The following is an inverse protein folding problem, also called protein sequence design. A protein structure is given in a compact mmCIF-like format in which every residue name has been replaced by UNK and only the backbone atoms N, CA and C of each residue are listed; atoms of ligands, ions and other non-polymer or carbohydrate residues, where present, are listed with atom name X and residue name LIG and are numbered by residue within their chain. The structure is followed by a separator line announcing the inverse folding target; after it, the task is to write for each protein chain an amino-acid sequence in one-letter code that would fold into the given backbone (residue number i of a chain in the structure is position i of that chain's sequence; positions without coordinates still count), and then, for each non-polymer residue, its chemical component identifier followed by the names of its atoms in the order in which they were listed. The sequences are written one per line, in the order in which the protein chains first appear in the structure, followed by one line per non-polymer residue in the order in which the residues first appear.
data_IF_717468937440
#
_entry.id   IF_717468937440
#
_cell.length_a   1.000
_cell.length_b   1.000
_cell.length_c   1.000
_cell.angle_alpha   90.00
_cell.angle_beta   90.00
_cell.angle_gamma   90.00
#
_symmetry.space_group_name_H-M   'P 1'
#
loop_
_entity.id
_entity.type
_entity.pdbx_description
1 polymer ?
#
# COMPACT_ATOMS: atom_id res chain seq x y z
N UNK A 1 -10.39 -28.19 5.91
CA UNK A 1 -11.47 -26.86 6.33
C UNK A 1 -11.33 -25.84 4.94
N UNK A 2 -12.72 -25.60 5.13
CA UNK A 2 -12.74 -24.22 3.50
C UNK A 2 -11.84 -23.18 3.59
N UNK A 3 -11.34 -22.71 2.66
CA UNK A 3 -10.85 -21.56 2.56
C UNK A 3 -11.23 -20.52 3.36
N UNK A 4 -13.38 -20.04 2.85
CA UNK A 4 -13.81 -19.19 3.55
C UNK A 4 -13.91 -18.93 4.74
N UNK A 5 -14.00 -20.67 5.29
CA UNK A 5 -13.89 -20.71 6.80
C UNK A 5 -12.86 -20.27 7.52
N UNK A 6 -11.33 -20.45 6.95
CA UNK A 6 -10.35 -20.44 7.60
C UNK A 6 -9.91 -19.06 7.54
N UNK A 7 -10.75 -17.91 6.56
CA UNK A 7 -11.12 -16.40 6.28
C UNK A 7 -11.16 -15.81 7.58
N UNK A 8 -12.12 -16.45 8.01
CA UNK A 8 -13.74 -15.92 8.65
C UNK A 8 -12.84 -16.16 10.12
N UNK A 9 -12.06 -16.70 10.63
CA UNK A 9 -11.79 -17.62 11.22
C UNK A 9 -10.69 -16.49 12.13
N UNK A 10 -9.63 -16.34 10.66
CA UNK A 10 -8.48 -15.49 11.01
C UNK A 10 -9.10 -13.85 10.96
N UNK A 11 -9.65 -13.25 10.45
CA UNK A 11 -10.88 -12.03 10.31
C UNK A 11 -10.99 -11.99 11.35
N UNK A 12 -11.84 -12.67 12.12
CA UNK A 12 -12.29 -12.75 13.22
C UNK A 12 -11.60 -12.80 14.59
N UNK A 13 -11.08 -13.48 14.53
CA UNK A 13 -9.63 -13.80 15.69
C UNK A 13 -8.67 -12.57 15.72
N UNK A 14 -8.23 -11.57 14.42
CA UNK A 14 -7.37 -10.45 14.65
C UNK A 14 -8.77 -9.20 15.19
N UNK A 15 -9.79 -8.99 14.78
CA UNK A 15 -11.07 -8.04 15.49
C UNK A 15 -11.33 -8.31 16.65
N UNK A 16 -11.01 -9.43 17.31
CA UNK A 16 -11.28 -10.09 18.23
C UNK A 16 -9.97 -9.68 18.89
N UNK A 17 -9.31 -9.95 18.60
CA UNK A 17 -7.25 -9.70 19.37
C UNK A 17 -7.56 -7.76 19.94
N UNK A 18 -7.67 -6.78 18.61
CA UNK A 18 -7.68 -5.74 18.26
C UNK A 18 -9.03 -5.04 19.40
N UNK A 19 -10.38 -5.58 19.60
CA UNK A 19 -11.30 -5.29 20.42
C UNK A 19 -11.08 -5.07 21.62
N UNK A 20 -10.30 -6.32 22.01
CA UNK A 20 -9.57 -7.25 23.52
C UNK A 20 -8.82 -6.29 23.89
N UNK A 21 -7.78 -5.58 23.17
CA UNK A 21 -6.60 -5.14 23.59
C UNK A 21 -7.00 -3.18 23.76
N UNK A 22 -8.22 -3.37 22.52
CA UNK A 22 -8.71 -1.76 22.96
C UNK A 22 -9.65 -1.94 24.60
N UNK A 23 -10.07 -2.65 24.58
CA UNK A 23 -10.74 -2.95 26.15
C UNK A 23 -9.69 -2.82 26.83
N UNK A 24 -8.85 -4.08 27.37
CA UNK A 24 -8.02 -4.22 28.31
C UNK A 24 -6.90 -2.81 28.60
N UNK A 25 -6.93 -1.92 27.56
CA UNK A 25 -6.22 -0.71 27.85
C UNK A 25 -6.91 0.32 27.68
N UNK A 26 -8.20 0.49 28.11
CA UNK A 26 -9.44 1.58 28.06
C UNK A 26 -8.74 2.98 28.99
N UNK A 27 -8.52 4.34 28.53
CA UNK A 27 -8.12 5.26 28.70
C UNK A 27 -8.98 5.91 30.06
N UNK A 28 -8.51 5.64 31.31
CA UNK A 28 -9.01 6.62 32.65
C UNK A 28 -8.72 7.68 33.03
N UNK A 29 -8.07 8.26 31.87
CA UNK A 29 -7.87 9.99 32.19
C UNK A 29 -7.53 10.57 30.51
N UNK A 30 -8.12 11.89 30.37
CA UNK A 30 -7.94 12.68 29.40
C UNK A 30 -6.17 12.33 28.52
N UNK A 31 -5.17 12.81 29.55
CA UNK A 31 -4.28 12.48 29.32
C UNK A 31 -3.74 10.63 28.53
N UNK A 32 -4.32 10.10 28.75
CA UNK A 32 -4.13 8.94 28.24
C UNK A 32 -5.36 8.54 26.96
N UNK A 33 -6.17 9.10 27.40
CA UNK A 33 -6.97 9.46 25.85
C UNK A 33 -6.07 9.89 24.63
N UNK A 34 -5.51 11.42 24.63
CA UNK A 34 -5.00 11.96 23.71
C UNK A 34 -3.66 11.73 23.11
N UNK A 35 -2.53 11.15 24.47
CA UNK A 35 -1.17 10.90 23.99
C UNK A 35 -0.68 9.28 24.72
N UNK A 36 -1.16 8.77 25.53
CA UNK A 36 -1.24 7.46 26.07
C UNK A 36 -0.39 7.52 27.52
N UNK A 37 -0.82 8.68 27.94
CA UNK A 37 -0.08 8.50 29.08
C UNK A 37 1.27 9.36 28.90
N UNK A 38 2.17 9.24 27.70
CA UNK A 38 3.43 9.91 27.62
C UNK A 38 4.60 8.66 27.77
N UNK A 39 3.82 7.48 28.11
CA UNK A 39 4.88 6.13 28.73
C UNK A 39 5.15 5.29 27.62
N UNK A 40 5.05 5.24 26.63
CA UNK A 40 4.83 3.87 25.85
C UNK A 40 6.66 3.73 25.23
N UNK A 41 7.32 2.75 25.23
CA UNK A 41 8.37 2.36 24.40
C UNK A 41 8.99 2.78 23.28
N UNK A 42 9.93 3.87 23.16
CA UNK A 42 10.51 4.03 21.59
C UNK A 42 10.38 3.36 20.43
N UNK A 43 10.60 2.05 21.06
CA UNK A 43 10.52 0.75 19.66
C UNK A 43 8.98 0.50 19.58
N UNK A 44 8.09 0.40 20.21
CA UNK A 44 7.11 0.20 20.50
C UNK A 44 5.74 1.18 19.79
N UNK A 45 6.31 2.76 20.33
CA UNK A 45 6.00 3.65 19.12
C UNK A 45 6.17 3.64 18.05
N UNK A 46 7.45 3.50 17.81
CA UNK A 46 7.50 3.15 16.32
C UNK A 46 7.05 1.92 15.08
N UNK A 47 6.81 0.97 16.34
CA UNK A 47 5.87 0.25 15.41
C UNK A 47 4.56 0.16 14.91
N UNK A 48 3.96 0.93 16.59
CA UNK A 48 2.68 1.82 16.31
C UNK A 48 2.38 2.91 15.26
N UNK A 49 3.52 3.67 15.17
CA UNK A 49 4.11 4.75 13.79
C UNK A 49 4.04 3.89 12.97
N UNK A 50 4.39 3.12 12.59
CA UNK A 50 5.10 2.30 11.26
C UNK A 50 3.43 1.69 10.78
N UNK A 51 2.49 1.34 11.51
CA UNK A 51 1.28 0.75 11.20
C UNK A 51 0.46 1.74 11.12
N UNK A 52 0.68 2.99 11.79
CA UNK A 52 -0.44 3.98 11.25
C UNK A 52 0.21 4.24 10.07
N UNK A 53 1.21 4.82 9.34
CA UNK A 53 1.96 5.17 8.67
C UNK A 53 1.69 4.16 7.10
N UNK A 54 1.67 2.70 7.08
CA UNK A 54 1.59 1.54 6.45
C UNK A 54 -0.12 1.19 5.66
N UNK A 55 -0.81 2.53 5.98
CA UNK A 55 -1.89 2.18 5.54
C UNK A 55 -2.30 1.64 4.04
N UNK A 56 -4.08 1.53 3.81
CA UNK A 56 -4.34 0.86 2.74
C UNK A 56 -3.20 1.25 1.32
N UNK A 57 -3.43 2.44 1.38
CA UNK A 57 -2.76 2.75 0.18
C UNK A 57 -1.03 2.21 0.00
N UNK A 58 -0.32 2.44 1.51
CA UNK A 58 0.93 1.92 0.85
C UNK A 58 1.00 0.16 0.96
N UNK A 59 0.08 -0.46 1.65
CA UNK A 59 0.04 -2.10 1.53
C UNK A 59 -0.56 -2.23 -0.01
N UNK A 60 -1.53 -2.17 -0.32
CA UNK A 60 -2.08 -2.65 -1.24
C UNK A 60 -1.76 -1.31 -2.44
N UNK A 61 -2.29 -0.28 -2.60
CA UNK A 61 -1.73 0.52 -4.13
C UNK A 61 -0.44 0.63 -4.32
N UNK A 62 0.57 1.02 -3.15
CA UNK A 62 1.57 0.85 -3.43
C UNK A 62 2.62 0.02 -4.61
N UNK A 63 2.44 -1.23 -4.10
CA UNK A 63 2.81 -2.23 -4.84
C UNK A 63 1.96 -2.45 -6.07
N UNK A 64 0.96 -2.28 -6.13
CA UNK A 64 -0.17 -2.18 -7.36
C UNK A 64 0.37 -0.85 -8.08
N UNK A 65 0.96 0.07 -8.02
CA UNK A 65 1.26 1.13 -8.48
C UNK A 65 3.05 0.56 -9.06
N UNK A 66 3.56 0.34 -8.67
CA UNK A 66 4.76 0.13 -9.23
C UNK A 66 4.71 -0.56 -10.25
N UNK A 67 3.92 -1.89 -9.93
CA UNK A 67 4.17 -3.11 -11.15
C UNK A 67 3.52 -2.44 -12.50
N UNK A 68 2.85 -1.28 -12.23
CA UNK A 68 2.23 -0.61 -13.56
C UNK A 68 3.14 0.49 -13.79
N UNK A 69 3.59 1.07 -13.43
CA UNK A 69 4.46 2.21 -13.41
C UNK A 69 5.82 2.02 -13.63
N UNK A 70 6.13 0.73 -13.16
CA UNK A 70 7.84 0.24 -13.17
C UNK A 70 8.54 1.74 -12.79
N UNK A 71 9.55 1.72 -12.79
CA UNK A 71 10.88 2.73 -11.99
C UNK A 71 10.22 3.98 -12.01
N UNK A 72 9.25 4.98 -13.24
CA UNK A 72 8.91 5.78 -12.78
C UNK A 72 7.64 5.98 -11.45
N UNK A 73 7.79 4.69 -10.96
CA UNK A 73 6.39 4.44 -9.33
C UNK A 73 7.48 4.31 -8.40
N UNK A 74 8.81 4.53 -8.65
CA UNK A 74 9.71 4.82 -7.26
C UNK A 74 9.79 6.48 -6.69
N UNK A 75 8.87 7.63 -7.45
CA UNK A 75 8.75 8.56 -6.89
C UNK A 75 7.93 8.17 -5.44
N UNK A 76 6.90 7.43 -5.52
CA UNK A 76 6.48 7.38 -4.25
C UNK A 76 6.97 6.31 -2.91
N UNK A 77 7.87 5.19 -3.15
CA UNK A 77 8.76 4.94 -2.30
C UNK A 77 9.63 6.60 -1.87
N UNK A 78 10.06 6.65 -2.85
CA UNK A 78 11.02 8.19 -2.33
C UNK A 78 10.56 8.89 -1.60
N UNK A 79 9.24 9.46 -2.47
CA UNK A 79 8.42 10.54 -1.86
C UNK A 79 7.78 10.38 -0.47
N UNK A 80 7.49 9.32 -0.21
CA UNK A 80 6.60 9.33 1.30
C UNK A 80 7.77 9.00 2.48
N UNK A 81 8.71 7.85 1.58
CA UNK A 81 10.07 7.75 2.55
C UNK A 81 10.34 9.04 3.38
N UNK A 82 10.67 9.76 2.54
CA UNK A 82 11.56 11.00 2.34
C UNK A 82 10.91 11.92 2.95
N UNK A 83 9.59 12.00 3.28
CA UNK A 83 8.73 12.89 3.90
C UNK A 83 8.71 12.21 5.19
N UNK A 84 8.71 11.08 5.45
CA UNK A 84 8.40 10.20 6.74
C UNK A 84 9.95 10.94 7.52
N UNK A 85 11.32 11.10 6.72
CA UNK A 85 12.17 11.55 7.74
C UNK A 85 12.60 13.16 7.45
N UNK A 86 11.90 13.77 6.73
CA UNK A 86 11.62 15.31 6.92
C UNK A 86 10.62 15.47 8.09
N UNK A 87 9.69 14.70 8.34
CA UNK A 87 8.73 15.31 9.50
C UNK A 87 9.86 14.11 10.89
N UNK A 88 10.65 13.54 11.05
CA UNK A 88 11.12 12.61 11.93
C UNK A 88 12.40 13.61 12.42
N UNK A 89 13.20 14.68 11.47
CA UNK A 89 14.65 15.21 11.64
C UNK A 89 13.88 16.36 11.99
N UNK A 90 12.65 17.19 10.91
CA UNK A 90 12.61 18.82 11.15
C UNK A 90 11.55 19.36 11.80
N UNK A 91 10.48 17.82 12.61
CA UNK A 91 9.20 18.33 12.85
C UNK A 91 9.03 17.87 14.35
N UNK A 92 9.45 16.72 14.25
CA UNK A 92 9.49 15.65 15.88
C UNK A 92 9.72 15.89 16.69
N UNK A 93 11.23 16.50 17.02
CA UNK A 93 12.03 17.58 18.10
C UNK A 93 11.32 18.46 18.29
N UNK A 94 11.03 19.66 17.30
CA UNK A 94 10.54 20.39 17.81
C UNK A 94 8.99 20.45 18.36
N UNK A 95 8.55 20.11 17.82
CA UNK A 95 6.85 19.69 18.36
C UNK A 95 6.93 18.89 19.39
N UNK A 96 7.38 17.82 19.96
CA UNK A 96 7.92 17.43 21.46
C UNK A 96 7.95 18.63 22.35
N UNK A 97 9.34 19.28 21.48
CA UNK A 97 9.34 20.27 22.94
C UNK A 97 9.11 21.24 22.81
N UNK A 98 7.88 21.80 21.86
CA UNK A 98 6.58 22.76 22.67
C UNK A 98 5.76 22.46 23.45
N UNK A 99 5.45 20.61 23.59
CA UNK A 99 4.40 20.14 24.85
C UNK A 99 3.09 20.49 24.26
N UNK A 100 3.00 21.03 23.35
CA UNK A 100 0.76 21.30 23.29
C UNK A 100 0.77 19.76 22.17
N UNK A 101 -0.52 19.99 22.01
CA UNK A 101 -1.38 18.75 21.97
C UNK A 101 -1.74 18.25 20.52
N UNK A 102 -1.70 19.40 19.52
CA UNK A 102 -2.11 19.95 17.87
C UNK A 102 -1.19 20.80 17.31
N UNK A 103 -1.23 20.46 16.00
CA UNK A 103 -0.43 20.94 15.09
C UNK A 103 -1.05 22.88 14.91
N UNK A 104 -2.63 22.82 14.85
CA UNK A 104 -2.85 24.04 14.88
C UNK A 104 -2.96 24.76 16.31
N UNK A 105 -2.49 24.42 17.41
CA UNK A 105 -1.73 25.08 18.82
C UNK A 105 -0.94 25.62 18.18
N UNK A 106 0.23 24.82 17.86
CA UNK A 106 1.68 24.94 17.80
C UNK A 106 1.64 26.37 16.70
N UNK A 107 0.93 26.55 15.71
CA UNK A 107 1.32 27.31 14.91
C UNK A 107 0.39 28.65 15.52
N UNK A 108 -1.04 28.51 16.14
CA UNK A 108 -1.20 29.53 16.68
C UNK A 108 -0.90 30.43 17.34
N UNK A 109 0.01 29.47 18.28
CA UNK A 109 1.17 30.42 19.56
C UNK A 109 2.18 30.83 18.88
N UNK A 110 3.32 29.82 18.14
CA UNK A 110 4.24 30.33 17.52
C UNK A 110 4.08 31.57 16.83
N UNK A 111 3.01 32.17 16.08
CA UNK A 111 2.95 33.27 15.80
C UNK A 111 1.56 34.17 16.09
N UNK A 112 1.50 34.05 17.14
CA UNK A 112 0.73 34.73 18.48
C UNK A 112 -0.37 35.28 17.85
N UNK A 113 -0.94 34.58 16.22
CA UNK A 113 -2.17 34.82 15.88
C UNK A 113 -3.45 34.00 15.67
N UNK A 114 -4.30 34.11 16.05
CA UNK A 114 -5.91 33.60 16.56
C UNK A 114 -6.07 33.09 14.77
N UNK A 115 -5.49 34.11 13.87
CA UNK A 115 -6.21 34.01 12.19
C UNK A 115 -4.86 32.45 11.78
N UNK A 116 -3.65 32.94 12.09
CA UNK A 116 -2.79 31.53 11.23
C UNK A 116 -3.29 30.07 12.13
N UNK A 117 -3.85 29.95 13.05
CA UNK A 117 -4.67 28.90 14.00
C UNK A 117 -6.00 28.62 13.25
N UNK A 118 -6.68 29.40 13.04
CA UNK A 118 -7.88 29.15 12.42
C UNK A 118 -7.82 28.26 10.76
N UNK A 119 -6.46 29.09 9.87
CA UNK A 119 -6.18 28.64 8.64
C UNK A 119 -5.54 27.19 8.72
N UNK A 120 -4.62 26.89 10.08
CA UNK A 120 -4.09 25.55 10.14
C UNK A 120 -5.35 24.33 10.57
N UNK A 121 -6.43 24.76 11.12
CA UNK A 121 -7.42 24.20 11.90
C UNK A 121 -7.78 23.63 9.96
N UNK A 122 -8.41 25.01 9.64
CA UNK A 122 -8.97 24.49 8.07
C UNK A 122 -8.57 23.47 7.49
N UNK A 123 -7.10 23.76 7.20
CA UNK A 123 -5.89 22.26 6.35
C UNK A 123 -5.82 21.53 6.64
N UNK A 124 -5.95 21.26 8.22
CA UNK A 124 -6.11 20.18 8.99
C UNK A 124 -7.38 19.10 8.72
N UNK A 125 -8.28 19.75 8.53
CA UNK A 125 -9.61 19.47 8.35
C UNK A 125 -9.84 18.84 6.81
N UNK A 126 -9.20 19.89 6.25
CA UNK A 126 -9.73 19.44 4.56
C UNK A 126 -8.35 18.16 4.25
N UNK A 127 -7.06 18.23 4.96
CA UNK A 127 -5.69 17.20 4.50
C UNK A 127 -6.72 16.04 5.40
N UNK A 128 -7.54 15.73 6.43
CA UNK A 128 -7.92 14.64 7.34
C UNK A 128 -9.32 13.81 6.44
N UNK A 129 -9.57 15.02 5.81
CA UNK A 129 -11.37 14.06 5.17
C UNK A 129 -11.02 13.71 4.03
N UNK A 130 -9.69 14.29 3.24
CA UNK A 130 -9.32 13.57 1.57
C UNK A 130 -8.58 12.23 2.17
N UNK A 131 -7.87 12.42 3.50
CA UNK A 131 -7.24 11.37 3.80
C UNK A 131 -8.01 9.79 4.31
N UNK A 132 -9.50 10.05 4.94
CA UNK A 132 -10.12 9.09 5.22
C UNK A 132 -10.98 8.27 4.40
N UNK A 133 -11.12 9.58 2.75
CA UNK A 133 -11.78 8.90 1.79
C UNK A 133 -11.12 7.58 1.82
N UNK A 134 -9.92 8.04 1.11
CA UNK A 134 -9.03 7.02 0.47
C UNK A 134 -8.92 5.92 1.89
N UNK A 135 -9.13 5.76 3.18
CA UNK A 135 -9.11 4.78 3.76
C UNK A 135 -10.30 4.15 3.65
N UNK A 136 -11.20 4.72 3.67
CA UNK A 136 -13.03 4.47 3.20
C UNK A 136 -12.89 3.20 2.56
N UNK A 137 -11.88 3.93 1.10
CA UNK A 137 -11.88 2.81 -0.30
C UNK A 137 -11.32 1.52 0.54
N UNK A 138 -10.14 1.75 1.33
CA UNK A 138 -9.42 0.22 1.31
C UNK A 138 -10.22 -0.86 2.16
N UNK A 139 -11.33 -0.28 3.20
CA UNK A 139 -11.95 -0.87 4.03
C UNK A 139 -13.03 -1.03 3.41
N UNK A 140 -13.88 -0.47 2.12
CA UNK A 140 -14.88 -0.94 1.50
C UNK A 140 -14.54 -2.40 0.89
N UNK A 141 -13.33 -2.28 -0.11
CA UNK A 141 -12.75 -3.21 -0.92
C UNK A 141 -12.23 -4.48 -0.11
N UNK A 142 -11.96 -4.04 1.10
CA UNK A 142 -11.91 -5.44 2.14
C UNK A 142 -12.61 -5.81 2.75
N UNK A 143 -13.55 -5.19 3.19
CA UNK A 143 -15.05 -5.71 3.65
C UNK A 143 -15.84 -6.17 2.82
N UNK A 144 -16.41 -5.52 1.79
CA UNK A 144 -17.27 -5.92 0.42
C UNK A 144 -16.46 -7.55 0.51
N UNK A 145 -15.29 -7.65 0.23
CA UNK A 145 -14.71 -8.78 0.13
C UNK A 145 -14.74 -9.98 0.92
N UNK A 146 -14.72 -10.09 2.12
CA UNK A 146 -14.52 -10.41 2.95
C UNK A 146 -16.22 -11.24 3.55
N UNK A 147 -17.33 -9.92 3.90
CA UNK A 147 -18.67 -10.36 4.33
C UNK A 147 -19.07 -10.61 3.03
N UNK A 148 -18.74 -10.72 1.87
CA UNK A 148 -19.42 -10.46 0.61
C UNK A 148 -21.17 -9.64 0.55
N UNK A 149 -20.99 -8.80 1.16
CA UNK A 149 -21.65 -7.55 0.84
C UNK A 149 -21.34 -6.59 -0.10
N UNK A 150 -22.42 -5.41 -0.22
CA UNK A 150 -22.14 -4.34 -1.41
C UNK A 150 -21.27 -3.81 -0.43
N UNK A 151 -20.54 -2.75 -1.42
CA UNK A 151 -19.44 -1.78 -1.04
C UNK A 151 -19.54 -0.83 0.09
N UNK A 152 -20.81 0.04 0.07
CA UNK A 152 -21.74 0.66 1.10
C UNK A 152 -21.84 0.17 2.66
N UNK A 153 -22.37 -0.68 2.54
CA UNK A 153 -22.38 -2.02 3.59
C UNK A 153 -20.98 -2.47 4.15
N UNK A 154 -20.22 -2.47 3.24
CA UNK A 154 -18.43 -2.61 3.67
C UNK A 154 -17.97 -1.64 4.57
N UNK A 155 -18.27 -0.47 4.38
CA UNK A 155 -17.51 0.85 4.06
C UNK A 155 -18.51 1.15 6.07
N UNK A 156 -19.86 0.87 5.98
CA UNK A 156 -20.33 0.90 7.25
C UNK A 156 -20.27 0.54 8.14
N UNK A 157 -20.25 -1.17 8.20
CA UNK A 157 -19.51 -1.81 9.15
C UNK A 157 -18.31 -1.52 9.55
N UNK A 158 -17.15 -1.48 8.61
CA UNK A 158 -16.03 -1.37 9.14
C UNK A 158 -16.03 0.24 9.60
N UNK A 159 -16.44 1.09 9.61
CA UNK A 159 -16.39 2.12 10.14
C UNK A 159 -17.18 2.40 11.52
N UNK A 160 -17.88 1.55 11.73
CA UNK A 160 -18.75 1.20 13.36
C UNK A 160 -17.84 0.86 13.93
N UNK A 161 -16.93 -0.73 13.71
CA UNK A 161 -16.03 -1.46 14.15
C UNK A 161 -14.69 -0.51 14.48
N UNK A 162 -14.18 0.20 13.88
CA UNK A 162 -13.26 1.63 13.72
C UNK A 162 -13.16 2.37 15.23
N UNK A 163 -14.75 2.87 15.03
CA UNK A 163 -15.24 3.93 15.82
C UNK A 163 -15.56 3.12 17.59
N UNK A 164 -16.18 2.23 17.43
CA UNK A 164 -16.42 1.69 18.78
C UNK A 164 -14.81 1.22 19.80
N UNK A 165 -13.54 0.59 18.90
CA UNK A 165 -12.51 0.40 19.68
C UNK A 165 -11.95 1.54 19.93
N UNK A 166 -12.02 2.82 18.96
CA UNK A 166 -11.02 4.15 18.74
C UNK A 166 -11.71 4.41 19.76
N UNK A 167 -13.18 5.03 20.22
CA UNK A 167 -13.64 5.51 21.23
C UNK A 167 -13.65 5.58 22.59
N UNK A 168 -13.48 3.69 22.33
CA UNK A 168 -13.29 3.20 23.67
C UNK A 168 -11.96 3.17 24.72
N UNK A 169 -11.10 3.09 23.54
CA UNK A 169 -9.21 2.77 23.74
C UNK A 169 -8.59 4.39 23.83
N UNK A 170 -9.21 4.89 23.42
CA UNK A 170 -8.48 6.13 23.11
C UNK A 170 -6.87 6.19 22.46
N UNK A 171 -5.91 7.12 22.53
CA UNK A 171 -4.58 7.09 22.04
C UNK A 171 -4.31 5.41 22.80
N UNK A 172 -4.29 5.03 24.02
CA UNK A 172 -3.37 4.06 24.54
C UNK A 172 -3.66 2.95 23.97
N UNK A 173 -5.16 2.72 23.71
CA UNK A 173 -5.82 1.67 23.05
C UNK A 173 -5.30 1.28 21.43
N UNK A 174 -5.59 2.36 21.20
CA UNK A 174 -4.82 2.67 19.38
C UNK A 174 -3.15 2.41 19.48
N UNK A 175 -2.52 2.66 20.25
CA UNK A 175 -1.41 2.41 19.84
C UNK A 175 -0.95 1.21 20.21
N UNK A 176 -1.25 0.06 21.16
CA UNK A 176 -1.29 -0.78 21.24
C UNK A 176 -2.30 -2.07 20.09
N UNK A 177 -3.59 -1.98 19.58
CA UNK A 177 -4.02 -2.44 18.37
C UNK A 177 -3.09 -2.40 17.71
N UNK A 178 -2.64 -1.14 17.28
CA UNK A 178 -1.54 -0.65 15.87
C UNK A 178 -0.68 -1.57 15.77
N UNK A 179 0.00 -1.67 17.41
CA UNK A 179 1.43 -2.68 17.33
C UNK A 179 0.94 -4.29 17.14
N UNK A 180 -0.06 -4.98 17.36
CA UNK A 180 -0.59 -5.58 16.54
C UNK A 180 -0.62 -5.88 15.49
N UNK A 181 -1.57 -4.89 15.08
CA UNK A 181 -1.76 -4.55 13.20
C UNK A 181 -0.62 -4.57 12.67
N UNK A 182 0.97 -3.69 12.96
CA UNK A 182 1.98 -3.98 12.61
C UNK A 182 2.34 -5.35 12.33
N UNK A 183 2.68 -6.14 13.27
CA UNK A 183 3.04 -7.37 13.17
C UNK A 183 1.62 -8.49 12.20
N UNK A 184 0.42 -8.67 12.27
CA UNK A 184 -0.44 -9.15 11.25
C UNK A 184 0.12 -8.65 10.07
N UNK A 185 0.15 -7.22 10.00
CA UNK A 185 0.30 -6.94 8.58
C UNK A 185 1.68 -6.82 7.74
N UNK A 186 2.55 -6.93 8.70
CA UNK A 186 4.02 -7.11 7.64
C UNK A 186 4.30 -8.73 7.64
N UNK A 187 3.77 -9.52 8.64
CA UNK A 187 3.85 -10.65 8.25
C UNK A 187 2.51 -11.76 7.44
N UNK A 188 1.69 -10.74 7.20
CA UNK A 188 1.07 -10.75 6.14
C UNK A 188 1.17 -10.68 4.82
N UNK A 189 2.00 -9.23 4.62
CA UNK A 189 2.67 -9.19 3.58
C UNK A 189 4.14 -9.65 3.17
N UNK A 190 4.92 -9.94 3.92
CA UNK A 190 6.26 -10.54 3.67
C UNK A 190 6.44 -12.19 3.44
N UNK A 191 5.09 -12.38 4.11
CA UNK A 191 5.62 -14.42 3.87
C UNK A 191 5.19 -14.53 2.28
N UNK A 192 4.22 -14.28 1.49
CA UNK A 192 3.52 -14.29 0.11
C UNK A 192 4.88 -14.52 -0.18
N UNK A 193 5.58 -12.49 0.16
CA UNK A 193 6.34 -12.24 -0.93
C UNK A 193 7.64 -12.93 -0.55
N UNK A 194 8.18 -13.34 0.32
CA UNK A 194 9.27 -14.88 0.12
C UNK A 194 8.93 -16.38 -0.59
N UNK A 195 7.87 -16.45 -0.75
CA UNK A 195 7.63 -17.49 -1.60
C UNK A 195 7.58 -17.20 -3.15
N UNK A 196 7.07 -16.12 -3.26
CA UNK A 196 6.83 -15.81 -4.22
C UNK A 196 8.70 -15.63 -4.81
N UNK A 197 9.00 -14.83 -4.06
CA UNK A 197 10.57 -14.70 -4.43
C UNK A 197 11.25 -16.19 -4.49
N UNK A 198 11.19 -16.79 -3.86
CA UNK A 198 11.53 -18.21 -3.65
C UNK A 198 11.39 -19.25 -4.67
N UNK A 199 10.17 -18.67 -5.27
CA UNK A 199 9.20 -19.95 -6.67
C UNK A 199 9.85 -19.13 -8.04
N UNK A 200 10.19 -17.84 -7.89
CA UNK A 200 10.70 -17.29 -9.10
C UNK A 200 12.47 -17.22 -9.35
N UNK A 201 13.27 -16.89 -7.94
CA UNK A 201 14.63 -17.15 -8.40
C UNK A 201 15.46 -17.77 -7.14
N UNK A 202 14.34 -18.32 -6.19
CA UNK A 202 15.50 -19.78 -5.53
C UNK A 202 16.00 -18.68 -4.27
N UNK A 203 15.42 -16.85 -4.59
CA UNK A 203 16.35 -16.24 -3.04
C UNK A 203 15.10 -15.86 -2.03
N UNK A 204 15.50 -16.21 -0.76
CA UNK A 204 14.49 -16.41 0.03
C UNK A 204 14.26 -14.74 0.56
N UNK A 205 15.06 -13.87 0.13
CA UNK A 205 14.82 -12.02 0.50
C UNK A 205 14.50 -11.60 -0.46
N UNK A 206 12.81 -11.06 -0.73
CA UNK A 206 12.57 -10.30 -2.09
C UNK A 206 13.35 -9.55 -2.54
N UNK A 207 13.56 -8.55 -2.00
CA UNK A 207 14.83 -7.44 -1.90
C UNK A 207 15.86 -8.00 -2.92
N UNK A 208 16.42 -8.72 -2.80
CA UNK A 208 17.30 -9.72 -3.11
C UNK A 208 17.41 -10.53 -4.29
N UNK A 209 16.04 -11.22 -4.35
CA UNK A 209 14.98 -11.72 -5.48
C UNK A 209 15.02 -10.86 -6.79
N UNK A 210 14.57 -9.66 -6.69
CA UNK A 210 14.14 -8.76 -7.66
C UNK A 210 15.46 -8.97 -8.78
N UNK A 211 16.50 -8.37 -8.02
CA UNK A 211 17.76 -8.23 -8.73
C UNK A 211 18.67 -9.49 -9.59
N UNK A 212 17.61 -10.44 -8.96
CA UNK A 212 18.38 -11.92 -9.02
C UNK A 212 18.37 -12.78 -10.60
N UNK A 213 18.63 -13.69 -10.92
CA UNK A 213 18.14 -14.84 -12.27
C UNK A 213 17.20 -15.80 -11.78
N UNK A 214 16.53 -15.69 -12.67
CA UNK A 214 15.24 -16.71 -12.47
C UNK A 214 15.86 -18.29 -11.80
N UNK A 215 15.15 -19.21 -10.96
CA UNK A 215 15.05 -19.96 -11.14
C UNK A 215 14.86 -21.37 -12.14
N UNK A 216 14.39 -21.59 -12.80
CA UNK A 216 14.27 -21.71 -14.31
C UNK A 216 15.01 -22.50 -14.80
N UNK A 217 16.48 -21.96 -14.79
CA UNK A 217 17.70 -22.39 -15.54
C UNK A 217 18.42 -21.73 -16.52
N UNK A 218 17.45 -20.73 -16.96
CA UNK A 218 17.80 -19.81 -18.22
C UNK A 218 18.70 -19.06 -18.25
N UNK A 219 19.55 -18.64 -16.95
CA UNK A 219 20.08 -17.50 -16.33
C UNK A 219 19.88 -16.15 -16.48
N UNK A 220 18.39 -16.04 -17.11
CA UNK A 220 17.68 -14.56 -16.97
C UNK A 220 17.92 -14.13 -15.90
N UNK A 221 17.91 -12.74 -15.62
CA UNK A 221 17.45 -11.79 -14.46
C UNK A 221 15.85 -11.53 -15.03
N UNK A 222 15.82 -11.60 -13.51
CA UNK A 222 13.85 -11.43 -13.34
C UNK A 222 13.37 -9.96 -14.11
N UNK A 223 13.87 -9.01 -13.79
CA UNK A 223 14.18 -8.01 -14.69
C UNK A 223 13.80 -7.93 -16.19
N UNK A 224 15.09 -8.65 -16.40
CA UNK A 224 15.25 -8.18 -18.21
C UNK A 224 14.21 -9.11 -18.40
N UNK A 225 13.48 -10.23 -17.79
CA UNK A 225 12.81 -11.34 -18.34
C UNK A 225 11.16 -10.25 -18.61
N UNK A 226 11.01 -9.72 -17.59
CA UNK A 226 10.05 -8.62 -17.03
C UNK A 226 9.86 -7.50 -18.09
N UNK A 227 11.14 -6.64 -18.50
CA UNK A 227 11.26 -5.85 -19.90
C UNK A 227 10.56 -6.26 -21.11
N UNK A 228 11.38 -7.63 -21.12
CA UNK A 228 11.01 -8.25 -22.55
C UNK A 228 9.60 -8.46 -23.10
N UNK A 229 9.01 -9.19 -21.94
CA UNK A 229 7.33 -9.45 -22.18
C UNK A 229 6.82 -8.35 -22.21
N UNK A 230 6.84 -7.36 -21.39
CA UNK A 230 6.31 -5.77 -21.06
C UNK A 230 6.34 -5.39 -22.61
N UNK A 231 7.48 -4.96 -23.29
CA UNK A 231 8.33 -4.91 -24.52
C UNK A 231 7.82 -5.81 -25.76
N UNK A 232 7.58 -6.61 -25.43
CA UNK A 232 6.85 -7.41 -26.21
C UNK A 232 5.37 -7.37 -26.95
N UNK A 233 5.00 -7.47 -26.16
CA UNK A 233 3.14 -6.57 -25.78
C UNK A 233 3.01 -5.22 -25.95
N UNK A 234 3.85 -4.51 -25.97
CA UNK A 234 3.94 -2.66 -26.77
C UNK A 234 3.75 -1.56 -25.71
N UNK A 235 3.70 -2.15 -24.57
CA UNK A 235 4.21 -1.73 -23.40
C UNK A 235 5.54 -1.21 -23.12
N UNK A 236 5.76 0.18 -22.43
CA UNK A 236 7.21 0.86 -22.35
C UNK A 236 8.22 0.09 -21.04
N UNK A 237 9.21 -0.66 -21.15
CA UNK A 237 10.09 -0.84 -20.33
C UNK A 237 10.19 -0.65 -19.09
N UNK A 238 9.55 -1.91 -18.24
CA UNK A 238 9.62 -1.43 -16.71
C UNK A 238 10.20 -0.56 -16.26
N UNK A 239 11.64 -1.49 -16.43
CA UNK A 239 12.81 -0.68 -15.60
C UNK A 239 13.43 0.79 -16.38
N UNK A 240 12.56 1.22 -17.36
CA UNK A 240 13.24 2.42 -18.24
C UNK A 240 12.30 3.39 -17.35
N UNK A 241 13.16 4.76 -17.45
CA UNK A 241 12.33 6.12 -16.54
C UNK A 241 11.78 6.76 -18.47
N UNK A 242 10.46 6.94 -18.09
CA UNK A 242 9.41 7.33 -19.07
C UNK A 242 9.46 8.84 -18.75
N UNK A 243 9.22 9.20 -17.72
CA UNK A 243 9.09 10.42 -17.52
C UNK A 243 10.03 11.40 -17.59
N UNK A 244 10.18 12.85 -17.52
CA UNK A 244 11.55 13.61 -17.20
C UNK A 244 12.39 13.56 -15.83
N UNK A 245 13.40 13.59 -15.98
CA UNK A 245 13.95 13.52 -14.65
C UNK A 245 13.78 15.04 -13.39
N UNK A 246 13.09 15.34 -14.44
CA UNK A 246 12.95 17.14 -13.61
C UNK A 246 11.68 16.54 -12.92
N UNK A 247 10.61 16.67 -14.19
CA UNK A 247 9.25 15.65 -13.08
C UNK A 247 9.11 14.54 -11.90
N UNK A 248 9.94 13.74 -12.19
CA UNK A 248 10.58 12.74 -11.02
C UNK A 248 10.54 13.63 -9.73
N UNK A 249 11.74 14.32 -9.84
CA UNK A 249 12.27 15.04 -8.80
C UNK A 249 11.31 16.17 -7.89
N UNK A 250 10.45 17.00 -8.99
CA UNK A 250 9.73 17.75 -8.37
C UNK A 250 8.36 16.91 -7.76
N UNK A 251 8.09 15.62 -8.39
CA UNK A 251 6.80 15.28 -7.99
C UNK A 251 7.87 14.36 -6.62
N UNK A 252 9.05 13.60 -6.29
CA UNK A 252 9.19 13.19 -5.49
C UNK A 252 9.11 14.02 -4.06
N UNK A 253 9.80 15.55 -4.77
CA UNK A 253 9.47 16.62 -3.60
C UNK A 253 8.43 17.09 -3.09
N UNK A 254 7.25 17.12 -3.95
CA UNK A 254 6.49 17.32 -3.87
C UNK A 254 4.92 16.61 -2.71
N UNK A 255 5.83 15.37 -2.93
CA UNK A 255 5.37 14.20 -2.40
C UNK A 255 6.13 13.96 -0.66
N UNK A 256 7.42 14.34 -0.63
CA UNK A 256 7.85 14.35 1.05
C UNK A 256 7.46 15.13 1.55
N UNK A 257 7.33 16.91 0.60
CA UNK A 257 6.61 17.97 1.63
C UNK A 257 5.73 17.88 2.08
N UNK A 258 4.70 17.44 1.22
CA UNK A 258 2.94 17.16 1.10
C UNK A 258 3.16 16.15 2.32
N UNK A 259 3.72 15.06 2.51
CA UNK A 259 3.62 13.85 3.39
C UNK A 259 4.27 14.27 4.62
N UNK A 260 5.37 15.00 5.27
CA UNK A 260 5.43 15.74 6.21
C UNK A 260 4.65 16.35 7.21
N UNK A 261 3.59 16.57 6.15
CA UNK A 261 2.38 17.62 7.09
C UNK A 261 1.39 16.84 7.60
N UNK A 262 1.65 15.32 7.74
CA UNK A 262 0.86 14.16 7.97
C UNK A 262 0.23 14.94 9.51
N UNK A 263 -1.04 15.19 9.65
CA UNK A 263 -1.37 15.56 11.25
C UNK A 263 -1.22 14.04 11.90
N UNK A 264 -2.17 12.80 11.83
CA UNK A 264 -2.21 11.96 12.41
C UNK A 264 -0.63 11.18 12.92
N UNK A 265 0.18 11.06 11.98
CA UNK A 265 1.74 10.89 12.57
C UNK A 265 2.48 11.69 13.58
N UNK A 266 1.91 13.13 13.19
CA UNK A 266 2.60 13.93 14.14
C UNK A 266 2.33 13.95 15.64
N UNK A 267 1.24 13.54 15.90
CA UNK A 267 0.55 12.56 17.17
C UNK A 267 0.68 12.07 17.76
N UNK A 268 1.85 10.95 17.42
CA UNK A 268 2.57 9.98 17.71
C UNK A 268 3.92 10.55 18.24
N UNK A 269 4.34 11.39 18.35
CA UNK A 269 5.44 12.14 18.57
C UNK A 269 5.60 12.38 20.36
N UNK A 270 3.55 12.29 20.60
CA UNK A 270 3.36 13.03 22.02
C UNK A 270 3.11 12.35 23.01
N UNK A 271 3.49 10.64 22.55
CA UNK A 271 3.00 9.24 23.82
C UNK A 271 4.51 8.83 24.17
N UNK A 272 5.70 9.24 23.56
CA UNK A 272 6.95 8.84 24.47
C UNK A 272 7.07 10.10 25.25
N UNK A 273 7.90 9.20 26.30
CA UNK A 273 8.21 10.69 27.85
C UNK A 273 9.25 11.70 27.47
N UNK A 274 10.62 11.15 26.34
CA UNK A 274 11.55 12.42 26.29
C UNK A 274 11.85 13.03 24.87
N UNK A 275 12.27 13.92 24.84
CA UNK A 275 12.71 14.42 23.30
C UNK A 275 13.47 13.24 22.49
N UNK A 276 14.28 12.63 23.17
CA UNK A 276 15.31 11.72 23.08
C UNK A 276 14.29 10.67 21.96
N UNK A 277 13.70 9.79 22.74
CA UNK A 277 12.64 9.09 22.74
C UNK A 277 11.79 9.19 21.49
N UNK A 278 11.20 10.29 21.36
CA UNK A 278 10.80 10.91 20.00
C UNK A 278 11.68 10.46 18.76
N UNK A 279 12.74 10.80 18.62
CA UNK A 279 13.91 10.73 18.21
C UNK A 279 14.35 8.96 17.71
N UNK A 280 13.82 8.63 18.57
CA UNK A 280 14.62 7.03 18.51
C UNK A 280 13.22 6.58 18.22
N UNK A 281 11.93 7.08 18.20
CA UNK A 281 11.09 6.41 17.92
C UNK A 281 10.66 6.01 16.45
N UNK A 282 11.11 7.50 15.95
CA UNK A 282 10.90 7.98 14.60
C UNK A 282 12.05 7.12 13.47
N UNK A 283 13.41 6.84 14.19
CA UNK A 283 14.30 6.12 14.01
C UNK A 283 13.33 4.67 13.95
N UNK A 284 12.97 3.90 14.69
CA UNK A 284 12.56 2.76 14.49
C UNK A 284 10.86 2.47 13.91
N UNK A 285 10.62 3.36 13.81
CA UNK A 285 9.02 3.95 12.60
C UNK A 285 10.13 3.48 11.34
N UNK A 286 10.88 4.32 11.07
CA UNK A 286 11.54 3.88 9.56
C UNK A 286 12.39 2.45 9.32
N UNK A 287 12.66 2.26 10.27
CA UNK A 287 13.48 0.66 10.26
C UNK A 287 12.13 0.17 10.02
N UNK A 288 11.02 -0.14 10.63
CA UNK A 288 9.62 -0.86 10.81
C UNK A 288 8.79 -0.69 9.21
N UNK A 289 8.67 0.77 8.42
CA UNK A 289 8.45 0.73 7.29
C UNK A 289 9.15 0.60 6.09
N UNK A 290 10.47 0.39 6.62
CA UNK A 290 11.75 -0.28 4.86
C UNK A 290 11.39 -1.51 5.09
N UNK A 291 11.04 -1.88 6.03
CA UNK A 291 10.27 -4.03 5.63
C UNK A 291 9.82 -3.63 4.40
N UNK A 292 8.22 -3.21 4.56
CA UNK A 292 7.21 -3.43 3.44
C UNK A 292 7.60 -2.39 2.40
N UNK A 293 8.14 -1.16 2.58
CA UNK A 293 8.61 -0.15 1.52
C UNK A 293 9.74 -1.11 0.67
N UNK A 294 10.89 -1.94 1.43
CA UNK A 294 11.90 -2.28 0.36
C UNK A 294 10.98 -3.36 -0.14
N UNK A 295 10.66 -4.22 0.02
CA UNK A 295 9.52 -5.15 -0.14
C UNK A 295 8.63 -5.30 -1.28
N UNK A 296 8.29 -3.66 -1.33
CA UNK A 296 6.51 -3.66 -2.14
C UNK A 296 7.41 -3.50 -3.76
N UNK A 297 9.15 -3.23 -3.92
CA UNK A 297 8.84 -3.11 -5.79
C UNK A 297 9.49 -4.34 -6.14
N UNK A 298 9.58 -5.62 -5.13
CA UNK A 298 9.53 -7.01 -5.54
C UNK A 298 8.27 -7.53 -5.64
N UNK A 299 7.42 -7.49 -5.14
CA UNK A 299 6.49 -7.83 -4.82
C UNK A 299 5.37 -7.47 -6.51
N UNK A 300 6.15 -6.01 -6.61
CA UNK A 300 5.45 -5.31 -7.65
C UNK A 300 5.59 -5.83 -9.47
N UNK A 301 7.19 -6.08 -9.00
CA UNK A 301 8.02 -6.67 -10.57
C UNK A 301 7.19 -7.88 -10.47
N UNK A 302 7.38 -8.93 -9.34
CA UNK A 302 6.94 -10.24 -9.45
C UNK A 302 5.46 -10.84 -9.57
N UNK A 303 4.59 -9.62 -8.98
CA UNK A 303 2.63 -9.41 -9.15
C UNK A 303 2.86 -9.60 -11.18
N UNK A 304 3.51 -8.18 -11.49
CA UNK A 304 3.23 -7.71 -12.88
C UNK A 304 3.75 -9.02 -13.85
N UNK A 305 5.33 -9.67 -13.38
CA UNK A 305 5.42 -10.71 -14.21
C UNK A 305 4.33 -12.16 -14.25
N UNK A 306 3.93 -12.09 -12.98
CA UNK A 306 3.28 -13.21 -12.91
C UNK A 306 1.58 -12.87 -14.12
N UNK A 307 1.38 -12.17 -13.44
CA UNK A 307 -0.31 -11.38 -14.66
C UNK A 307 0.65 -11.84 -15.96
N UNK A 308 1.58 -11.01 -16.57
CA UNK A 308 1.90 -11.22 -17.80
C UNK A 308 1.92 -12.69 -18.28
N UNK A 309 2.46 -13.44 -17.61
CA UNK A 309 3.12 -14.63 -18.24
C UNK A 309 1.71 -15.79 -18.07
N UNK A 310 0.59 -15.41 -16.79
CA UNK A 310 -0.14 -16.22 -17.07
C UNK A 310 -1.20 -15.66 -18.16
N UNK A 311 -0.93 -14.59 -18.76
CA UNK A 311 -2.12 -14.40 -19.47
C UNK A 311 -1.72 -14.04 -21.50
N UNK A 312 -0.18 -14.54 -21.13
CA UNK A 312 0.79 -14.63 -22.23
C UNK A 312 1.54 -15.78 -22.17
N UNK A 313 0.82 -16.93 -22.20
CA UNK A 313 1.38 -18.27 -22.21
C UNK A 313 2.95 -19.02 -23.13
N UNK A 314 2.87 -18.13 -24.73
CA UNK A 314 3.32 -18.08 -25.49
C UNK A 314 3.85 -16.86 -26.24
N UNK A 315 4.69 -16.98 -27.29
CA UNK A 315 4.90 -16.30 -28.37
C UNK A 315 3.76 -14.93 -28.76
N UNK A 316 4.37 -13.82 -28.86
CA UNK A 316 3.01 -12.68 -29.08
C UNK A 316 2.86 -12.51 -30.43
N UNK A 317 1.34 -13.02 -30.40
CA UNK A 317 0.58 -13.06 -32.25
C UNK A 317 0.66 -14.54 -32.31
N UNK A 318 1.25 -15.71 -31.79
CA UNK A 318 0.83 -16.98 -31.49
C UNK A 318 -0.63 -17.70 -31.53
N UNK A 319 -1.10 -18.53 -32.24
CA UNK A 319 -2.60 -19.07 -32.25
C UNK A 319 -2.82 -19.33 -30.61
N UNK A 320 -1.90 -19.99 -29.84
CA UNK A 320 -2.28 -20.85 -28.55
C UNK A 320 -1.31 -19.90 -27.57
N UNK A 321 -0.91 -18.15 -28.23
CA UNK A 321 -0.11 -17.85 -27.49
C UNK A 321 -0.61 -16.56 -25.88
N UNK A 322 -2.43 -16.84 -25.84
CA UNK A 322 -2.85 -15.97 -25.31
C UNK A 322 -3.47 -17.32 -24.52
N UNK A 323 -4.20 -17.19 -23.01
CA UNK A 323 -4.81 -18.10 -22.24
C UNK A 323 -5.89 -17.83 -22.70
N UNK A 324 -7.02 -19.15 -22.84
CA UNK A 324 -8.07 -19.38 -22.93
C UNK A 324 -8.90 -18.76 -21.85
N UNK A 325 -9.69 -18.42 -22.19
CA UNK A 325 -10.56 -17.64 -20.83
C UNK A 325 -11.64 -18.65 -20.22
N UNK A 326 -11.73 -19.74 -21.00
CA UNK A 326 -12.22 -21.07 -19.98
C UNK A 326 -11.43 -21.35 -18.87
N UNK A 327 -10.28 -21.29 -19.37
CA UNK A 327 -8.96 -22.39 -18.59
C UNK A 327 -8.60 -20.97 -17.39
N UNK A 328 -8.82 -19.95 -17.04
CA UNK A 328 -8.17 -19.12 -16.63
C UNK A 328 -8.47 -19.37 -15.01
N UNK A 329 -7.40 -19.22 -14.14
CA UNK A 329 -6.91 -19.86 -12.69
C UNK A 329 -8.13 -18.84 -11.67
N UNK A 330 -8.25 -19.57 -10.73
CA UNK A 330 -9.45 -18.92 -9.80
C UNK A 330 -8.95 -17.90 -9.10
N UNK A 331 -7.97 -17.38 -9.38
CA UNK A 331 -7.47 -15.97 -8.90
C UNK A 331 -8.55 -15.18 -9.67
N UNK A 332 -8.26 -15.66 -11.49
CA UNK A 332 -9.06 -14.36 -11.97
C UNK A 332 -10.44 -14.32 -11.53
N UNK A 333 -11.37 -15.68 -11.77
CA UNK A 333 -11.96 -15.23 -11.54
C UNK A 333 -12.84 -14.95 -10.45
N UNK A 334 -12.01 -14.71 -9.38
CA UNK A 334 -12.37 -14.32 -7.95
C UNK A 334 -12.48 -12.92 -7.82
N UNK A 335 -11.51 -12.24 -8.43
CA UNK A 335 -11.55 -10.41 -9.16
C UNK A 335 -12.45 -10.12 -10.09
N UNK A 336 -13.02 -11.01 -10.96
CA UNK A 336 -13.75 -10.80 -11.49
C UNK A 336 -15.29 -10.63 -11.32
N UNK A 337 -15.75 -11.30 -10.20
CA UNK A 337 -16.64 -11.47 -9.53
C UNK A 337 -16.68 -10.05 -8.43
N UNK A 338 -15.51 -9.48 -8.21
CA UNK A 338 -15.70 -8.46 -7.47
C UNK A 338 -15.72 -7.36 -8.46
N UNK A 339 -15.59 -6.99 -10.02
CA UNK A 339 -15.67 -6.24 -10.81
C UNK A 339 -14.28 -5.20 -11.10
N UNK A 340 -12.91 -5.95 -9.75
CA UNK A 340 -11.90 -4.79 -10.19
C UNK A 340 -11.15 -5.73 -11.15
N UNK A 341 -11.85 -7.25 -11.93
CA UNK A 341 -10.86 -7.36 -12.44
C UNK A 341 -11.97 -7.57 -14.14
N UNK A 342 -12.40 -7.10 -15.15
CA UNK A 342 -13.14 -7.53 -16.38
C UNK A 342 -12.24 -7.65 -17.81
N UNK A 343 -13.12 -8.80 -17.99
CA UNK A 343 -12.80 -9.12 -19.29
C UNK A 343 -13.92 -9.50 -20.58
N UNK A 344 -13.25 -8.31 -21.76
CA UNK A 344 -14.12 -8.28 -23.14
C UNK A 344 -13.58 -8.97 -24.07
N UNK A 345 -14.71 -10.17 -24.79
CA UNK A 345 -13.92 -10.71 -26.12
C UNK A 345 -14.05 -9.72 -27.09
N UNK A 346 -13.03 -9.41 -27.99
CA UNK A 346 -13.46 -8.45 -28.50
C UNK A 346 -13.26 -9.02 -30.33
N UNK A 347 -12.40 -10.13 -30.57
CA UNK A 347 -12.41 -10.96 -31.83
C UNK A 347 -13.28 -11.81 -31.50
N UNK A 348 -13.87 -12.47 -30.66
CA UNK A 348 -14.78 -13.93 -30.56
C UNK A 348 -13.90 -15.40 -30.87
N UNK A 349 -12.50 -14.96 -30.43
CA UNK A 349 -11.55 -16.19 -30.19
C UNK A 349 -11.20 -17.05 -28.63
N UNK A 350 -12.12 -15.92 -27.82
CA UNK A 350 -12.10 -16.61 -26.49
C UNK A 350 -10.81 -16.80 -25.91
N UNK A 351 -10.19 -16.24 -26.37
CA UNK A 351 -8.87 -15.93 -25.53
C UNK A 351 -8.52 -14.63 -25.07
N UNK A 352 -7.67 -14.46 -24.07
CA UNK A 352 -7.31 -12.75 -23.41
C UNK A 352 -6.32 -12.73 -24.17
N UNK A 353 -6.26 -11.26 -24.61
CA UNK A 353 -5.37 -10.01 -25.15
C UNK A 353 -5.28 -8.92 -23.90
N UNK A 354 -3.77 -9.23 -23.98
CA UNK A 354 -3.43 -7.76 -22.92
C UNK A 354 -1.96 -7.28 -23.24
N UNK A 355 -2.27 -5.80 -23.82
CA UNK A 355 -1.30 -5.35 -24.42
C UNK A 355 -1.65 -3.30 -24.38
N UNK A 356 -0.91 -2.65 -25.11
CA UNK A 356 -0.34 -1.86 -24.97
C UNK A 356 -1.53 -1.27 -26.67
N UNK A 357 -3.02 -1.09 -26.36
CA UNK A 357 -3.46 -0.37 -27.53
C UNK A 357 -3.31 1.20 -27.82
N UNK A 358 -2.63 1.83 -26.70
CA UNK A 358 -2.63 3.03 -26.97
C UNK A 358 -0.97 3.55 -28.14
N UNK A 359 -0.51 2.34 -28.17
CA UNK A 359 1.03 2.37 -28.86
C UNK A 359 0.59 2.07 -30.27
N UNK A 360 0.40 2.62 -31.36
CA UNK A 360 0.23 2.81 -32.61
C UNK A 360 1.08 1.60 -33.51
N UNK A 361 2.46 1.72 -32.75
CA UNK A 361 3.29 0.84 -33.73
C UNK A 361 2.74 -0.84 -33.60
N UNK A 362 2.50 -0.87 -31.98
CA UNK A 362 1.87 -2.62 -31.45
C UNK A 362 0.63 -2.59 -32.37
N UNK A 363 -0.07 -1.60 -31.88
CA UNK A 363 -1.35 -1.90 -32.82
C UNK A 363 -1.96 -2.01 -33.59
N UNK A 364 -0.71 -1.47 -34.84
CA UNK A 364 -0.77 -2.31 -36.17
C UNK A 364 -0.16 -3.36 -36.46
N UNK A 365 0.69 -4.13 -35.28
CA UNK A 365 1.35 -5.56 -35.57
C UNK A 365 -0.02 -6.56 -34.84
N UNK A 366 -0.95 -5.72 -33.61
CA UNK A 366 -2.10 -6.47 -33.20
C UNK A 366 -2.60 -6.87 -33.85
N UNK A 367 -3.51 -5.70 -34.90
CA UNK A 367 -4.12 -5.92 -36.02
C UNK A 367 -3.81 -7.11 -36.91
N UNK A 368 -2.33 -7.24 -36.83
CA UNK A 368 -2.02 -8.31 -38.68
C UNK A 368 -2.77 -9.72 -37.42
N UNK A 369 -2.18 -9.93 -36.27
CA UNK A 369 -3.04 -11.12 -35.57
C UNK A 369 -4.37 -11.11 -35.59
N UNK A 370 -5.06 -10.23 -35.65
CA UNK A 370 -6.48 -10.54 -35.68
C UNK A 370 -7.09 -10.05 -34.60
N UNK A 371 -6.31 -9.26 -33.59
CA UNK A 371 -6.64 -8.67 -32.38
C UNK A 371 -7.30 -6.71 -32.68
N UNK A 372 -8.75 -7.35 -31.86
CA UNK A 372 -9.46 -6.25 -32.03
C UNK A 372 -9.28 -5.12 -30.70
N UNK A 373 -8.50 -4.77 -29.99
CA UNK A 373 -8.14 -3.99 -28.86
C UNK A 373 -7.40 -4.75 -27.92
N UNK A 374 -7.43 -4.13 -26.77
CA UNK A 374 -7.25 -4.55 -25.30
C UNK A 374 -8.74 -5.35 -24.90
N UNK A 375 -8.01 -6.36 -24.10
CA UNK A 375 -9.47 -7.09 -23.69
C UNK A 375 -9.45 -7.19 -22.11
N UNK A 376 -8.90 -6.70 -21.62
CA UNK A 376 -8.83 -6.59 -20.31
C UNK A 376 -9.61 -5.35 -19.88
N UNK A 377 -10.41 -4.52 -19.98
CA UNK A 377 -11.30 -4.14 -20.01
C UNK A 377 -11.04 -3.34 -18.46
N UNK A 378 -10.94 -4.10 -17.68
CA UNK A 378 -10.32 -3.24 -16.09
C UNK A 378 -9.46 -4.22 -15.24
N UNK A 379 -8.41 -3.32 -15.04
CA UNK A 379 -7.45 -4.11 -14.26
C UNK A 379 -7.23 -3.18 -13.15
N UNK A 380 -7.67 -2.89 -11.58
CA UNK A 380 -7.49 -2.62 -10.69
C UNK A 380 -6.15 -2.65 -10.49
N UNK A 381 -4.89 -2.01 -9.87
CA UNK A 381 -3.65 -2.01 -9.69
C UNK A 381 -3.46 -3.16 -8.68
N UNK A 382 -5.02 -2.49 -7.74
CA UNK A 382 -4.80 -2.85 -6.21
C UNK A 382 -4.86 -4.21 -6.07
N UNK A 383 -4.92 -5.37 -7.57
CA UNK A 383 -5.16 -6.32 -7.36
C UNK A 383 -4.05 -7.59 -7.16
N UNK A 384 -2.64 -6.65 -7.25
CA UNK A 384 -1.22 -7.22 -7.66
C UNK A 384 -0.86 -7.44 -6.07
N UNK A 385 -0.93 -7.24 -5.52
CA UNK A 385 -0.81 -7.04 -3.84
C UNK A 385 -1.91 -8.93 -3.01
#
# INVERSE_FOLDING_TARGET
MDLQTLTYIVVGATFALYIGIAFWSRAGSTREFYVAGGGIHPIANGMATAADWMSAASFISMAGLIAFLGYDGSVYLMGWTGGYVLLALLLAPYLRKFGKFTVPEFIGDRYYSKLARLVAVVCLIVASITYVIGQMKGVGVAFGRFLEVDFEVGVLVGMAIVFVYAVLGGMKGITYTQIAQYCVLIFAYTVPAIFIALNLTGNPVPQLGLGDTLADGSGVALLDKLDRIVTDLGFPAYTEQKDSSLNIFLLTLSLMIGTAGLPHVIVRFFTVPRVSDARASAGWALVFIAILYTTAPAVGAMARLNLMDTIQTGEVGATDGNLLYAERPDWFRNWETTGLLRFEDLNGDGRIQYYDDTNPEFAARAAGYGWQGHEMVTVDRDILV
#
